data_IF_305629376988
#
_entry.id   IF_305629376988
#
_cell.length_a   1.000
_cell.length_b   1.000
_cell.length_c   1.000
_cell.angle_alpha   90.00
_cell.angle_beta   90.00
_cell.angle_gamma   90.00
#
_symmetry.space_group_name_H-M   'P 1'
#
loop_
_entity.id
_entity.type
_entity.pdbx_description
1 polymer ?
#
# COMPACT_ATOMS: atom_id res chain seq x y z
N UNK A 1 53.76 -37.16 25.77
CA UNK A 1 55.02 -36.31 25.70
C UNK A 1 54.23 -34.75 25.33
N UNK A 2 54.34 -33.89 26.57
CA UNK A 2 53.95 -32.91 26.39
C UNK A 2 54.59 -32.14 25.53
N UNK A 3 54.53 -30.89 24.63
CA UNK A 3 55.58 -30.27 23.97
C UNK A 3 55.11 -28.61 24.21
N UNK A 4 55.81 -28.39 25.47
CA UNK A 4 55.59 -26.67 25.82
C UNK A 4 56.17 -26.14 24.96
N UNK A 5 55.57 -25.26 24.19
CA UNK A 5 56.76 -24.22 23.71
C UNK A 5 57.12 -23.58 24.60
N UNK A 6 58.07 -22.54 23.81
CA UNK A 6 59.00 -21.94 24.81
C UNK A 6 58.00 -20.58 25.00
N UNK A 7 58.10 -19.92 26.09
CA UNK A 7 57.46 -18.39 26.26
C UNK A 7 57.33 -17.46 25.24
N UNK A 8 58.58 -17.25 25.07
CA UNK A 8 59.34 -16.34 23.87
C UNK A 8 58.48 -16.79 22.67
N UNK A 9 58.20 -17.42 21.66
CA UNK A 9 57.85 -17.93 21.04
C UNK A 9 56.18 -17.81 20.61
N UNK A 10 55.69 -18.26 22.58
CA UNK A 10 54.19 -18.09 22.21
C UNK A 10 53.88 -16.61 22.65
N UNK A 11 54.65 -15.64 22.99
CA UNK A 11 54.33 -14.11 23.18
C UNK A 11 54.48 -13.36 21.75
N UNK A 12 55.59 -14.38 20.88
CA UNK A 12 55.39 -13.83 19.44
C UNK A 12 54.81 -14.06 18.82
N UNK A 13 54.00 -15.47 18.81
CA UNK A 13 52.87 -15.72 18.01
C UNK A 13 51.63 -14.96 18.20
N UNK A 14 51.25 -14.66 19.68
CA UNK A 14 49.93 -13.59 19.98
C UNK A 14 50.34 -12.44 19.29
N UNK A 15 51.67 -12.20 19.29
CA UNK A 15 51.95 -10.75 18.83
C UNK A 15 51.37 -10.26 17.19
N UNK A 16 51.84 -11.51 16.82
CA UNK A 16 51.78 -12.21 15.09
C UNK A 16 49.90 -12.36 14.93
N UNK A 17 49.42 -12.91 15.42
CA UNK A 17 48.27 -13.36 15.21
C UNK A 17 47.35 -11.94 15.63
N UNK A 18 47.55 -10.98 16.15
CA UNK A 18 47.13 -10.27 16.89
C UNK A 18 47.39 -8.80 15.50
N UNK A 19 48.63 -9.08 14.79
CA UNK A 19 48.56 -7.91 13.63
C UNK A 19 48.22 -8.52 12.69
N UNK A 20 47.91 -9.83 12.53
CA UNK A 20 47.27 -10.13 11.70
C UNK A 20 46.27 -9.84 11.29
N UNK A 21 45.32 -10.35 12.37
CA UNK A 21 44.06 -9.87 12.58
C UNK A 21 43.70 -8.65 12.40
N UNK A 22 44.34 -7.67 12.78
CA UNK A 22 44.03 -6.17 12.13
C UNK A 22 44.16 -6.03 10.90
N UNK A 23 45.24 -6.22 10.19
CA UNK A 23 45.37 -6.29 9.02
C UNK A 23 44.34 -7.32 8.17
N UNK A 24 43.79 -8.60 8.45
CA UNK A 24 42.96 -9.05 7.79
C UNK A 24 41.48 -7.83 8.33
N UNK A 25 41.25 -7.70 9.35
CA UNK A 25 39.99 -6.68 9.35
C UNK A 25 39.96 -5.54 8.51
N UNK A 26 41.18 -4.88 8.59
CA UNK A 26 41.05 -3.59 7.76
C UNK A 26 41.03 -3.87 6.23
N UNK A 27 41.51 -4.84 5.81
CA UNK A 27 41.25 -5.43 4.46
C UNK A 27 39.88 -5.96 3.68
N UNK A 28 38.96 -6.55 4.87
CA UNK A 28 37.69 -6.78 5.15
C UNK A 28 36.84 -5.30 5.30
N UNK A 29 37.35 -4.54 6.16
CA UNK A 29 36.07 -3.17 6.13
C UNK A 29 36.23 -2.79 4.87
N UNK A 30 37.42 -2.30 4.13
CA UNK A 30 37.48 -1.48 2.76
C UNK A 30 37.08 -2.42 1.93
N UNK A 31 37.23 -4.13 1.56
CA UNK A 31 36.44 -4.32 0.82
C UNK A 31 35.03 -4.77 0.72
N UNK A 32 34.46 -4.31 1.84
CA UNK A 32 32.79 -4.71 2.06
C UNK A 32 32.37 -2.74 1.53
N UNK A 33 33.11 -1.67 1.70
CA UNK A 33 32.95 -0.53 1.63
C UNK A 33 32.73 -0.35 0.27
N UNK A 34 33.83 -0.94 -0.44
CA UNK A 34 33.37 -1.05 -2.27
C UNK A 34 32.39 -2.42 -2.36
N UNK A 35 32.34 -3.18 -2.00
CA UNK A 35 30.91 -3.39 -1.98
C UNK A 35 29.36 -2.81 -2.03
N UNK A 36 29.38 -1.94 -1.18
CA UNK A 36 27.80 -1.67 -0.81
C UNK A 36 27.87 -0.01 -1.88
N UNK A 37 28.90 0.41 -2.55
CA UNK A 37 29.19 1.48 -3.16
C UNK A 37 29.02 1.19 -4.56
N UNK A 38 29.31 -0.01 -4.84
CA UNK A 38 28.88 -0.65 -6.15
C UNK A 38 27.44 -1.66 -6.44
N UNK A 39 26.40 -1.52 -5.52
CA UNK A 39 25.25 -1.80 -5.37
C UNK A 39 24.51 -0.71 -6.17
N UNK A 40 23.88 -0.65 -7.59
CA UNK A 40 23.60 0.85 -7.86
C UNK A 40 21.60 0.44 -6.87
N UNK A 41 21.48 1.88 -6.43
CA UNK A 41 20.07 1.96 -5.61
C UNK A 41 18.97 1.11 -6.47
N UNK A 42 18.88 1.06 -8.04
CA UNK A 42 18.22 0.36 -8.81
C UNK A 42 17.97 -1.47 -8.69
N UNK A 43 18.89 -1.69 -7.89
CA UNK A 43 19.22 -3.44 -7.70
C UNK A 43 19.00 -3.50 -6.03
N UNK A 44 18.24 -2.59 -5.07
CA UNK A 44 17.77 -2.77 -3.85
C UNK A 44 16.29 -2.68 -4.58
N UNK A 45 15.95 -4.02 -5.15
CA UNK A 45 14.39 -4.45 -4.78
C UNK A 45 13.59 -3.65 -3.81
N UNK A 46 12.78 -2.71 -3.95
CA UNK A 46 11.69 -2.32 -2.86
C UNK A 46 10.88 -3.98 -2.89
N UNK A 47 10.58 -4.22 -1.41
CA UNK A 47 10.13 -5.79 -0.91
C UNK A 47 8.71 -5.19 -1.74
N UNK A 48 8.31 -6.45 -2.38
CA UNK A 48 7.14 -6.36 -3.32
C UNK A 48 6.59 -6.23 -2.03
N UNK A 49 5.66 -5.20 -1.97
CA UNK A 49 4.08 -5.14 -1.05
C UNK A 49 3.05 -6.49 -1.79
N UNK A 50 2.88 -7.33 -1.02
CA UNK A 50 2.12 -8.32 -2.15
C UNK A 50 0.59 -8.38 -2.61
N UNK A 51 -0.03 -7.05 -1.57
CA UNK A 51 -1.19 -6.80 -1.79
C UNK A 51 -0.89 -5.45 -2.73
N UNK A 52 0.23 -4.91 -3.28
CA UNK A 52 0.25 -3.85 -4.24
C UNK A 52 0.14 -4.85 -5.57
N UNK A 53 0.65 -5.79 -5.72
CA UNK A 53 0.72 -6.98 -7.05
C UNK A 53 -0.91 -7.23 -6.97
N UNK A 54 -1.58 -7.45 -6.24
CA UNK A 54 -2.83 -8.11 -5.86
C UNK A 54 -3.55 -6.78 -6.72
N UNK A 55 -3.63 -5.90 -6.18
CA UNK A 55 -4.04 -4.59 -6.45
C UNK A 55 -3.85 -4.19 -8.09
N UNK A 56 -2.78 -4.10 -8.59
CA UNK A 56 -2.19 -3.71 -9.33
C UNK A 56 -2.73 -5.15 -11.03
N UNK A 57 -2.42 -5.84 -10.55
CA UNK A 57 -2.89 -6.99 -11.39
C UNK A 57 -5.05 -6.94 -11.93
N UNK A 58 -5.56 -6.71 -10.45
CA UNK A 58 -7.12 -6.26 -10.90
C UNK A 58 -7.46 -5.19 -11.67
N UNK A 59 -6.43 -4.39 -11.14
CA UNK A 59 -6.97 -2.61 -11.58
C UNK A 59 -6.58 -2.39 -13.07
N UNK A 60 -4.95 -3.57 -13.67
CA UNK A 60 -4.71 -3.01 -14.88
C UNK A 60 -5.08 -2.61 -16.03
N UNK A 61 -4.70 -1.22 -16.74
CA UNK A 61 -5.14 -0.65 -17.82
C UNK A 61 -6.36 0.43 -17.37
N UNK A 62 -6.50 0.59 -16.29
CA UNK A 62 -7.64 1.47 -15.30
C UNK A 62 -7.05 3.08 -14.57
N UNK A 63 -7.58 3.83 -14.60
CA UNK A 63 -7.10 5.13 -14.39
C UNK A 63 -6.46 4.72 -12.90
N UNK A 64 -7.23 3.70 -12.04
CA UNK A 64 -6.86 3.54 -10.33
C UNK A 64 -5.71 2.75 -10.26
N UNK A 65 -4.87 2.20 -10.99
CA UNK A 65 -3.91 1.79 -11.37
C UNK A 65 -2.25 2.51 -10.68
N UNK A 66 -2.32 3.54 -11.44
CA UNK A 66 -1.63 4.67 -10.72
C UNK A 66 -1.75 5.00 -9.17
N UNK A 67 -2.63 4.54 -8.27
CA UNK A 67 -2.94 4.53 -6.92
C UNK A 67 -2.91 3.19 -6.43
N UNK A 68 -2.35 2.39 -7.10
CA UNK A 68 -2.32 0.95 -6.16
C UNK A 68 -1.01 1.21 -5.36
N UNK A 69 0.21 1.78 -5.31
CA UNK A 69 1.12 1.56 -4.58
C UNK A 69 0.77 2.33 -3.30
N UNK A 70 -0.05 3.67 -3.40
CA UNK A 70 -0.62 3.94 -2.15
C UNK A 70 -2.01 3.29 -1.69
N UNK A 71 -2.82 3.02 -2.74
CA UNK A 71 -3.73 1.75 -1.18
C UNK A 71 -3.24 0.79 -0.93
N UNK A 72 -2.17 0.15 -1.58
CA UNK A 72 -1.60 -0.87 -0.73
C UNK A 72 -0.76 -0.50 0.71
N UNK A 73 -0.91 0.37 0.51
CA UNK A 73 -0.17 1.12 2.26
C UNK A 73 -1.05 1.09 3.38
N UNK A 74 -2.24 0.74 3.03
CA UNK A 74 -3.60 0.85 3.89
C UNK A 74 -3.44 -0.85 4.23
N UNK A 75 -4.31 -1.06 5.67
CA UNK A 75 -4.46 -2.22 5.90
C UNK A 75 -5.43 -2.97 5.02
N UNK A 76 -5.61 -4.15 5.08
CA UNK A 76 -6.04 -4.98 3.64
C UNK A 76 -7.66 -4.80 3.49
N UNK A 77 -8.40 -4.63 4.54
CA UNK A 77 -9.52 -4.82 4.40
C UNK A 77 -9.96 -3.16 3.84
N UNK A 78 -9.32 -2.03 4.75
CA UNK A 78 -9.65 -0.74 3.88
C UNK A 78 -9.44 -0.74 2.15
N UNK A 79 -7.96 -1.43 1.80
CA UNK A 79 -7.83 -1.02 0.86
C UNK A 79 -8.51 -2.45 -0.17
N UNK A 80 -9.03 -3.48 0.17
CA UNK A 80 -10.46 -4.35 -0.41
C UNK A 80 -11.69 -3.76 -0.77
N UNK A 81 -11.87 -2.84 0.14
CA UNK A 81 -13.20 -1.80 0.06
C UNK A 81 -12.79 -0.55 -1.24
N UNK A 82 -11.92 0.12 -0.96
CA UNK A 82 -11.42 1.12 -1.92
C UNK A 82 -11.54 0.26 -3.09
N UNK A 83 -11.02 -0.84 -3.40
CA UNK A 83 -11.09 -1.17 -4.85
C UNK A 83 -12.19 -1.47 -5.25
N UNK A 84 -13.24 -2.17 -4.40
CA UNK A 84 -14.72 -2.82 -4.66
C UNK A 84 -15.51 -1.27 -4.68
N UNK A 85 -15.47 -0.31 -4.23
CA UNK A 85 -16.30 0.78 -3.95
C UNK A 85 -15.76 1.74 -5.35
N UNK A 86 -14.45 1.56 -5.75
CA UNK A 86 -14.22 2.17 -6.81
C UNK A 86 -14.44 1.72 -8.29
N UNK A 87 -14.11 0.15 -8.31
CA UNK A 87 -14.85 -0.28 -9.38
C UNK A 87 -16.79 -0.03 -9.69
N UNK A 88 -17.54 0.24 -8.24
CA UNK A 88 -18.74 0.58 -8.32
C UNK A 88 -19.27 2.52 -9.09
N UNK A 89 -18.15 2.78 -8.13
CA UNK A 89 -18.79 4.19 -8.27
C UNK A 89 -18.16 4.78 -9.49
N UNK A 90 -16.78 4.01 -10.15
CA UNK A 90 -16.08 5.05 -11.10
C UNK A 90 -15.84 4.20 -12.28
N UNK A 91 -16.33 2.84 -12.37
CA UNK A 91 -15.48 1.48 -12.77
C UNK A 91 -13.45 2.27 -12.96
N UNK A 92 -13.41 1.98 -11.68
CA UNK A 92 -12.16 1.90 -11.19
C UNK A 92 -11.63 3.19 -12.13
N UNK A 93 -11.68 4.53 -11.62
CA UNK A 93 -11.42 5.82 -12.67
C UNK A 93 -12.02 5.91 -14.22
N UNK A 94 -13.10 5.05 -14.61
CA UNK A 94 -13.01 5.16 -16.33
C UNK A 94 -14.47 6.63 -16.41
N UNK A 95 -14.70 6.54 -15.42
CA UNK A 95 -16.13 7.66 -15.23
C UNK A 95 -15.82 8.12 -14.08
N UNK A 96 -15.24 9.69 -14.34
CA UNK A 96 -15.11 10.34 -12.85
C UNK A 96 -15.20 11.63 -13.13
N UNK A 97 -15.24 12.77 -11.64
CA UNK A 97 -15.29 13.66 -12.12
C UNK A 97 -14.18 14.56 -12.86
N UNK A 98 -14.32 15.57 -13.12
CA UNK A 98 -13.64 16.49 -13.99
C UNK A 98 -13.72 17.85 -13.47
N UNK A 99 -12.71 18.87 -13.29
CA UNK A 99 -13.08 20.39 -12.76
C UNK A 99 -12.18 20.75 -13.72
N UNK A 100 -12.89 21.56 -14.41
CA UNK A 100 -12.19 22.68 -15.81
C UNK A 100 -11.37 22.15 -16.60
N UNK A 101 -11.70 20.63 -16.96
CA UNK A 101 -11.08 19.71 -17.79
C UNK A 101 -10.18 18.88 -16.98
N UNK A 102 -9.55 19.18 -15.95
CA UNK A 102 -8.43 18.57 -15.29
C UNK A 102 -8.90 17.03 -14.32
N UNK A 103 -8.71 15.91 -14.20
CA UNK A 103 -9.17 14.79 -13.35
C UNK A 103 -8.99 15.20 -11.80
N UNK A 104 -9.78 14.24 -11.34
CA UNK A 104 -9.90 14.97 -9.81
C UNK A 104 -9.68 13.59 -9.08
N UNK A 105 -9.14 12.81 -9.14
CA UNK A 105 -8.66 11.70 -8.95
C UNK A 105 -9.68 11.19 -8.09
N UNK A 106 -11.11 11.46 -7.93
CA UNK A 106 -11.70 10.44 -6.90
C UNK A 106 -12.64 9.48 -7.59
N UNK A 107 -12.42 8.05 -7.16
CA UNK A 107 -12.90 7.56 -8.39
C UNK A 107 -13.83 6.78 -6.87
N UNK A 108 -14.09 6.96 -5.94
CA UNK A 108 -14.95 6.69 -5.03
C UNK A 108 -16.50 7.31 -4.90
N UNK A 109 -16.47 8.47 -5.82
CA UNK A 109 -17.82 9.13 -5.14
C UNK A 109 -17.52 10.15 -4.14
N UNK A 110 -16.37 10.13 -3.29
CA UNK A 110 -16.39 10.84 -2.16
C UNK A 110 -16.77 12.38 -2.58
N UNK A 111 -17.74 12.97 -0.99
CA UNK A 111 -17.72 14.24 -1.17
C UNK A 111 -17.59 14.76 0.68
N UNK A 112 -16.01 15.14 0.14
CA UNK A 112 -15.45 15.95 1.80
C UNK A 112 -15.88 17.29 1.87
N UNK A 113 -16.03 18.41 2.72
CA UNK A 113 -15.95 19.47 2.57
C UNK A 113 -15.27 20.61 3.16
N UNK A 114 -14.05 20.21 2.58
CA UNK A 114 -12.73 21.35 2.34
C UNK A 114 -12.12 21.19 0.96
N UNK A 115 -12.07 21.99 0.25
CA UNK A 115 -11.38 22.24 -0.68
C UNK A 115 -12.07 22.56 -2.05
N UNK A 116 -11.09 22.30 -3.19
CA UNK A 116 -12.03 22.32 -5.01
C UNK A 116 -13.09 21.32 -4.87
N UNK A 117 -14.07 21.62 -5.15
CA UNK A 117 -15.00 21.24 -5.21
C UNK A 117 -15.80 21.27 -6.92
N UNK A 118 -16.48 19.99 -7.16
CA UNK A 118 -17.30 19.68 -8.86
C UNK A 118 -18.59 20.73 -8.63
N UNK A 119 -19.08 20.84 -9.42
CA UNK A 119 -20.92 21.49 -9.39
C UNK A 119 -21.68 20.36 -9.23
N UNK A 120 -21.09 19.28 -8.92
CA UNK A 120 -22.17 17.67 -8.90
C UNK A 120 -21.48 17.62 -6.90
N UNK A 121 -20.58 18.42 -6.26
CA UNK A 121 -20.34 18.38 -4.51
C UNK A 121 -19.03 17.26 -4.62
N UNK A 122 -18.63 16.82 -5.74
CA UNK A 122 -17.46 15.54 -5.44
C UNK A 122 -16.27 16.24 -5.07
N UNK A 123 -15.74 16.23 -3.98
CA UNK A 123 -14.29 16.52 -3.82
C UNK A 123 -12.99 16.47 -5.14
N UNK A 124 -13.02 17.74 -5.49
CA UNK A 124 -11.29 17.32 -6.50
C UNK A 124 -9.86 17.14 -6.04
N UNK A 125 -9.60 16.38 -5.65
CA UNK A 125 -8.29 15.90 -5.12
C UNK A 125 -7.50 16.38 -6.25
N UNK A 126 -6.06 16.78 -5.65
CA UNK A 126 -4.79 17.27 -6.89
C UNK A 126 -3.99 16.09 -7.19
N UNK A 127 -3.96 15.18 -6.25
CA UNK A 127 -2.86 13.76 -6.77
C UNK A 127 -3.65 12.72 -5.94
N UNK A 128 -3.20 11.27 -6.57
CA UNK A 128 -3.27 10.23 -6.55
C UNK A 128 -3.22 9.80 -4.84
N UNK A 129 -2.47 10.07 -4.28
CA UNK A 129 -1.79 10.35 -3.11
C UNK A 129 -2.70 10.65 -2.04
N UNK A 130 -3.30 12.14 -2.23
CA UNK A 130 -4.43 12.92 -1.15
C UNK A 130 -5.77 11.85 -1.54
N UNK A 131 -6.38 11.88 -2.85
CA UNK A 131 -7.68 11.09 -2.41
C UNK A 131 -7.44 9.78 -2.08
N UNK A 132 -6.46 8.84 -2.01
CA UNK A 132 -6.02 7.78 -1.56
C UNK A 132 -6.18 8.01 0.34
N UNK A 133 -5.47 8.72 0.70
CA UNK A 133 -5.19 9.11 2.11
C UNK A 133 -6.95 9.45 2.74
N UNK A 134 -7.43 10.53 2.28
CA UNK A 134 -8.53 10.89 2.35
C UNK A 134 -9.89 10.26 2.45
N UNK A 135 -9.76 8.90 1.59
CA UNK A 135 -10.59 8.34 1.26
C UNK A 135 -10.40 7.13 1.89
N UNK A 136 -9.36 6.99 2.01
CA UNK A 136 -8.57 5.84 3.13
C UNK A 136 -8.87 5.68 4.51
N UNK A 137 -8.76 7.08 4.89
CA UNK A 137 -8.97 7.84 6.39
C UNK A 137 -10.52 7.50 6.88
N UNK A 138 -11.73 8.17 6.16
CA UNK A 138 -13.05 7.83 5.81
C UNK A 138 -13.60 6.57 6.13
N UNK A 139 -12.77 5.82 5.04
CA UNK A 139 -13.74 4.16 5.19
C UNK A 139 -12.53 3.54 6.13
N UNK A 140 -11.58 4.09 6.67
CA UNK A 140 -10.46 3.01 8.17
C UNK A 140 -11.99 3.42 9.38
N UNK A 141 -12.41 4.67 9.47
CA UNK A 141 -13.33 5.54 10.70
C UNK A 141 -14.69 4.63 10.16
N UNK A 142 -14.91 4.38 9.25
CA UNK A 142 -16.92 3.54 9.42
C UNK A 142 -16.08 2.39 9.30
N UNK A 143 -14.91 1.73 9.21
CA UNK A 143 -14.75 -0.27 9.65
C UNK A 143 -14.25 -0.04 11.25
N UNK A 144 -13.44 0.53 11.53
CA UNK A 144 -12.96 0.97 13.08
C UNK A 144 -13.67 1.46 13.91
N UNK A 145 -14.58 2.37 13.68
CA UNK A 145 -15.65 3.11 14.93
C UNK A 145 -17.04 2.85 14.64
N UNK A 146 -17.38 2.06 13.34
CA UNK A 146 -18.66 1.69 13.66
C UNK A 146 -18.84 0.10 12.94
N UNK A 147 -17.46 -0.52 13.02
CA UNK A 147 -17.60 -1.77 13.15
C UNK A 147 -18.08 -2.39 11.10
N UNK A 148 -18.52 -1.50 10.51
CA UNK A 148 -18.78 -1.74 9.07
C UNK A 148 -17.65 -2.56 7.97
N UNK A 149 -17.30 -3.24 8.63
CA UNK A 149 -16.45 -4.49 7.93
C UNK A 149 -16.80 -5.36 7.29
N UNK A 150 -18.06 -5.42 6.35
CA UNK A 150 -18.22 -6.20 5.52
C UNK A 150 -19.12 -5.37 4.37
N UNK A 151 -19.40 -5.69 3.32
CA UNK A 151 -20.14 -4.81 2.02
C UNK A 151 -21.46 -4.53 2.44
N UNK A 152 -22.13 -5.65 2.94
CA UNK A 152 -23.46 -5.28 3.43
C UNK A 152 -23.72 -4.05 4.61
N UNK A 153 -22.06 -3.72 5.41
CA UNK A 153 -22.06 -3.17 6.85
C UNK A 153 -21.67 -1.65 5.70
N UNK A 154 -21.19 -1.48 4.40
CA UNK A 154 -20.27 -0.82 4.25
C UNK A 154 -21.03 0.02 3.01
N UNK A 155 -22.57 -0.12 3.06
CA UNK A 155 -23.69 0.22 2.17
C UNK A 155 -24.14 1.80 2.77
N UNK A 156 -23.36 2.09 3.90
CA UNK A 156 -23.82 3.75 3.96
C UNK A 156 -22.71 4.29 3.56
N UNK A 157 -21.87 3.98 2.48
CA UNK A 157 -21.41 4.49 1.81
C UNK A 157 -21.92 5.39 0.43
N UNK A 158 -22.72 4.02 0.18
CA UNK A 158 -23.91 4.34 -0.87
C UNK A 158 -24.89 5.81 -0.95
N UNK A 159 -25.58 4.88 0.37
CA UNK A 159 -26.94 5.43 0.96
C UNK A 159 -26.73 7.08 2.54
N UNK A 160 -25.76 6.67 3.02
CA UNK A 160 -25.36 7.13 4.39
C UNK A 160 -26.41 6.06 5.46
N UNK A 161 -26.98 6.30 6.26
CA UNK A 161 -27.39 5.86 7.07
C UNK A 161 -28.68 5.09 7.14
N UNK A 162 -29.16 5.77 5.98
CA UNK A 162 -30.57 5.72 5.69
C UNK A 162 -30.63 5.44 4.45
N UNK A 163 -30.99 4.13 3.81
CA UNK A 163 -31.36 3.82 2.70
C UNK A 163 -33.08 4.28 1.73
N UNK A 164 -33.54 4.45 2.55
CA UNK A 164 -35.03 4.61 1.89
C UNK A 164 -35.54 6.03 1.08
N UNK A 165 -34.57 6.39 0.19
CA UNK A 165 -34.58 6.98 -1.08
C UNK A 165 -34.05 6.03 -2.15
N UNK A 166 -33.61 4.94 -1.87
CA UNK A 166 -33.11 4.05 -2.86
C UNK A 166 -33.43 2.43 -2.87
N UNK A 167 -33.88 1.87 -4.16
CA UNK A 167 -34.66 0.42 -4.65
C UNK A 167 -34.01 -0.07 -3.80
N UNK A 168 -34.84 -1.28 -3.38
CA UNK A 168 -33.98 -2.49 -2.75
C UNK A 168 -33.23 -3.12 -3.74
N UNK A 169 -33.26 -3.12 -5.39
CA UNK A 169 -32.63 -3.65 -5.89
C UNK A 169 -31.12 -3.11 -6.27
N UNK A 170 -31.13 -1.64 -6.06
CA UNK A 170 -29.88 -0.93 -6.41
C UNK A 170 -29.11 -0.97 -5.51
N UNK A 171 -29.53 -1.17 -4.01
CA UNK A 171 -29.07 -1.42 -2.78
C UNK A 171 -27.99 -2.89 -3.01
N UNK A 172 -28.71 -3.46 -3.17
CA UNK A 172 -28.39 -5.22 -3.31
C UNK A 172 -27.30 -5.53 -4.22
N UNK A 173 -27.84 -4.69 -5.61
CA UNK A 173 -26.71 -4.85 -6.79
C UNK A 173 -25.77 -3.94 -6.20
N UNK A 174 -25.69 -2.80 -5.41
CA UNK A 174 -24.55 -2.46 -4.46
C UNK A 174 -23.49 -3.47 -4.04
N UNK A 175 -24.16 -3.68 -2.97
CA UNK A 175 -23.40 -5.11 -2.12
C UNK A 175 -23.11 -5.99 -2.31
N UNK A 176 -23.38 -6.33 -3.53
CA UNK A 176 -22.98 -7.61 -4.56
C UNK A 176 -21.98 -7.11 -5.49
N UNK A 177 -21.86 -5.96 -6.27
CA UNK A 177 -20.65 -5.33 -6.75
C UNK A 177 -19.57 -5.40 -5.92
N UNK A 178 -19.79 -4.37 -5.22
CA UNK A 178 -18.73 -4.12 -3.82
C UNK A 178 -18.02 -5.45 -3.62
N UNK A 179 -18.85 -6.05 -2.88
CA UNK A 179 -18.47 -7.71 -2.59
C UNK A 179 -17.56 -8.89 -3.37
N UNK A 180 -17.60 -8.58 -4.35
CA UNK A 180 -16.93 -9.19 -5.60
C UNK A 180 -15.46 -9.03 -5.30
N UNK A 181 -15.58 -7.86 -5.47
CA UNK A 181 -14.10 -7.31 -5.25
C UNK A 181 -13.67 -7.12 -4.17
N UNK A 182 -14.32 -6.86 -3.53
CA UNK A 182 -13.69 -6.66 -1.84
C UNK A 182 -13.12 -7.77 -1.62
N UNK A 183 -14.08 -9.11 -1.63
CA UNK A 183 -13.61 -10.81 -1.22
C UNK A 183 -12.35 -11.02 -2.66
N UNK A 184 -11.98 -10.20 -3.66
CA UNK A 184 -10.76 -11.08 -4.33
C UNK A 184 -9.56 -10.54 -3.73
N UNK A 185 -9.49 -9.26 -3.14
CA UNK A 185 -9.16 -8.37 -2.54
C UNK A 185 -8.46 -8.97 -1.40
N UNK A 186 -9.98 -9.22 -0.43
CA UNK A 186 -9.39 -9.57 0.53
C UNK A 186 -9.38 -10.97 1.39
N UNK A 187 -9.65 -11.70 0.51
CA UNK A 187 -9.50 -13.56 0.70
C UNK A 187 -8.01 -13.88 -0.12
N UNK A 188 -7.07 -13.08 -1.04
CA UNK A 188 -6.10 -13.64 -1.39
C UNK A 188 -5.06 -13.70 -0.77
N UNK A 189 -4.41 -14.96 -0.45
CA UNK A 189 -3.45 -15.51 0.70
C UNK A 189 -2.09 -14.73 0.41
N UNK A 190 -1.47 -14.91 1.25
CA UNK A 190 -0.06 -14.05 1.39
C UNK A 190 0.64 -14.89 1.11
N UNK A 191 0.73 -15.40 -0.16
CA UNK A 191 1.94 -16.18 -0.43
C UNK A 191 3.09 -15.81 -0.23
#
# INVERSE_FOLDING_TARGET
MNFELPKKLEDFLFVFLFVVSILFGGLFWTAGQKIQREIPEAAVSKPINPLEKDIEEMVKGYPIERMAKYISTKDRKTAAFMIGVAKKESNWGKFTPKLDGEECYNFWGYRGQSGRITKSGYTCFDSPRKAVNAVAARMGELIEENDLDTPEKMVVWKCGWNCDGHSPESVSKWIADVGYYFNKINNRSIN
#
